data_IF_631795932833
#
_entry.id   IF_631795932833
#
_cell.length_a   1.000
_cell.length_b   1.000
_cell.length_c   1.000
_cell.angle_alpha   90.00
_cell.angle_beta   90.00
_cell.angle_gamma   90.00
#
_symmetry.space_group_name_H-M   'P 1'
#
loop_
_entity.id
_entity.type
_entity.pdbx_description
1 polymer ?
#
# COMPACT_ATOMS: atom_id res chain seq x y z
N UNK A 1 15.44 4.85 -15.05
CA UNK A 1 14.63 3.78 -15.03
C UNK A 1 13.00 4.55 -14.52
N UNK A 2 12.31 4.69 -15.43
CA UNK A 2 10.81 5.37 -14.74
C UNK A 2 9.75 4.68 -14.13
N UNK A 3 9.47 5.35 -12.62
CA UNK A 3 9.11 4.88 -11.83
C UNK A 3 7.33 4.99 -11.43
N UNK A 4 7.18 6.24 -12.17
CA UNK A 4 5.65 7.17 -12.21
C UNK A 4 4.97 6.88 -12.93
N UNK A 5 4.10 5.34 -12.79
CA UNK A 5 2.90 4.64 -13.61
C UNK A 5 1.92 5.44 -13.76
N UNK A 6 1.46 5.95 -14.84
CA UNK A 6 -0.29 6.15 -15.08
C UNK A 6 -1.41 5.12 -14.39
N UNK A 7 -2.19 5.81 -13.18
CA UNK A 7 -3.40 4.99 -12.78
C UNK A 7 -4.99 5.00 -13.55
N UNK A 8 -4.29 5.56 -14.82
CA UNK A 8 -5.80 5.93 -15.67
C UNK A 8 -5.62 4.01 -16.41
N UNK A 9 -6.45 3.90 -16.89
CA UNK A 9 -7.31 2.77 -17.39
C UNK A 9 -6.97 2.47 -18.91
N UNK A 10 -5.98 1.12 -18.68
CA UNK A 10 -5.14 1.06 -20.43
C UNK A 10 -3.84 2.02 -20.91
N UNK A 11 -3.39 2.97 -19.40
CA UNK A 11 -2.43 3.93 -19.95
C UNK A 11 -1.29 2.84 -19.19
N UNK A 12 0.09 2.54 -20.15
CA UNK A 12 0.89 2.42 -19.37
C UNK A 12 2.07 3.16 -19.19
N UNK A 13 2.14 4.38 -19.53
CA UNK A 13 2.95 5.36 -19.46
C UNK A 13 3.69 5.22 -18.27
N UNK A 14 4.70 5.85 -18.53
CA UNK A 14 5.64 6.22 -16.81
C UNK A 14 6.65 7.84 -17.11
N UNK A 15 6.55 8.21 -16.15
CA UNK A 15 6.75 9.69 -16.48
C UNK A 15 7.80 9.32 -15.37
N UNK A 16 8.96 10.13 -15.70
CA UNK A 16 10.11 11.14 -14.35
C UNK A 16 9.54 11.18 -13.60
N UNK A 17 8.79 11.96 -13.46
CA UNK A 17 8.04 12.75 -12.56
C UNK A 17 7.25 12.68 -11.79
N UNK A 18 6.81 12.48 -10.60
CA UNK A 18 4.95 12.23 -10.16
C UNK A 18 4.19 13.15 -10.49
N UNK A 19 2.97 12.73 -10.95
CA UNK A 19 1.95 13.88 -11.49
C UNK A 19 1.01 13.22 -10.72
N UNK A 20 0.72 13.53 -9.47
CA UNK A 20 -0.23 13.41 -8.31
C UNK A 20 -1.42 14.55 -8.65
N UNK A 21 -2.92 13.99 -8.71
CA UNK A 21 -4.11 14.92 -8.63
C UNK A 21 -4.19 15.03 -7.61
N UNK A 22 -4.30 16.73 -7.12
CA UNK A 22 -4.65 16.98 -5.96
C UNK A 22 -6.24 16.79 -5.26
N UNK A 23 -6.94 16.36 -6.32
CA UNK A 23 -8.54 15.73 -5.92
C UNK A 23 -8.46 14.28 -5.34
N UNK A 24 -7.89 13.41 -6.67
CA UNK A 24 -8.15 11.84 -6.46
C UNK A 24 -6.97 11.52 -5.70
N UNK A 25 -5.68 12.01 -5.44
CA UNK A 25 -4.25 11.48 -4.91
C UNK A 25 -3.70 10.38 -5.72
N UNK A 26 -4.03 10.30 -6.71
CA UNK A 26 -3.34 9.35 -7.94
C UNK A 26 -2.39 9.98 -9.18
N UNK A 27 -1.66 8.77 -9.41
CA UNK A 27 -0.84 9.14 -10.15
C UNK A 27 -1.01 8.72 -11.60
N UNK A 28 -0.61 10.33 -12.67
CA UNK A 28 -0.60 10.18 -13.84
C UNK A 28 0.03 10.49 -15.00
N UNK A 29 -0.01 10.86 -16.15
CA UNK A 29 1.17 10.88 -17.27
C UNK A 29 0.64 12.15 -17.68
N UNK A 30 1.05 13.30 -18.10
CA UNK A 30 1.19 14.34 -18.73
C UNK A 30 -0.17 14.70 -19.70
N UNK A 31 -0.41 13.18 -20.66
CA UNK A 31 -1.80 13.07 -20.99
C UNK A 31 -2.84 13.04 -20.33
N UNK A 32 -2.81 12.82 -18.69
CA UNK A 32 -3.96 12.20 -17.80
C UNK A 32 -3.61 13.11 -16.86
N UNK A 33 -3.16 14.12 -17.07
CA UNK A 33 -3.01 15.04 -15.47
C UNK A 33 -3.78 15.76 -14.88
N UNK A 34 -4.69 16.07 -16.46
CA UNK A 34 -6.50 16.95 -15.84
C UNK A 34 -7.76 15.90 -15.30
N UNK A 35 -8.04 16.14 -14.88
CA UNK A 35 -9.67 15.44 -14.26
C UNK A 35 -10.30 14.97 -15.24
N UNK A 36 -10.68 15.67 -16.16
CA UNK A 36 -11.31 15.49 -17.83
C UNK A 36 -10.41 14.37 -18.06
N UNK A 37 -9.23 14.08 -18.34
CA UNK A 37 -8.59 13.06 -19.03
C UNK A 37 -8.62 11.77 -18.45
N UNK A 38 -8.65 11.67 -17.43
CA UNK A 38 -8.48 10.29 -16.40
C UNK A 38 -10.03 10.22 -15.48
N UNK A 39 -11.02 10.82 -16.03
CA UNK A 39 -12.46 10.50 -15.04
C UNK A 39 -12.26 10.54 -13.27
N UNK A 40 -11.69 11.61 -12.93
CA UNK A 40 -11.26 11.60 -11.26
C UNK A 40 -12.64 11.22 -10.63
N UNK A 41 -12.29 10.60 -10.33
CA UNK A 41 -13.15 10.03 -8.49
C UNK A 41 -13.08 11.15 -7.45
N UNK A 42 -12.36 12.07 -7.46
CA UNK A 42 -12.43 13.37 -6.57
C UNK A 42 -12.02 12.69 -5.28
N UNK A 43 -11.90 14.13 -4.48
CA UNK A 43 -11.36 13.64 -3.07
C UNK A 43 -12.57 12.65 -2.26
N UNK A 44 -13.61 12.62 -2.49
CA UNK A 44 -14.52 11.53 -1.85
C UNK A 44 -14.13 10.38 -2.30
N UNK A 45 -13.46 10.07 -3.50
CA UNK A 45 -13.09 8.78 -4.47
C UNK A 45 -11.98 8.79 -3.46
N UNK A 46 -10.87 9.54 -3.11
CA UNK A 46 -9.47 9.21 -2.55
C UNK A 46 -9.88 8.74 -0.93
N UNK A 47 -10.60 9.18 -0.48
CA UNK A 47 -10.63 8.89 1.61
C UNK A 47 -11.52 7.63 1.01
N UNK A 48 -12.39 6.99 0.63
CA UNK A 48 -12.74 5.57 -0.26
C UNK A 48 -11.50 4.92 0.25
N UNK A 49 -10.71 4.99 -0.69
CA UNK A 49 -9.58 4.22 -1.33
C UNK A 49 -8.48 4.46 -0.52
N UNK A 50 -8.28 5.30 0.47
CA UNK A 50 -7.25 5.53 1.67
C UNK A 50 -7.64 4.49 2.40
N UNK A 51 -9.28 4.41 3.14
CA UNK A 51 -10.01 3.85 4.33
C UNK A 51 -9.66 2.31 3.75
N UNK A 52 -9.64 2.06 2.62
CA UNK A 52 -9.63 0.84 1.77
C UNK A 52 -8.77 0.05 2.07
N UNK A 53 -7.31 0.57 1.55
CA UNK A 53 -6.01 0.59 1.98
C UNK A 53 -5.47 0.36 3.33
N UNK A 54 -5.85 1.08 4.00
CA UNK A 54 -5.79 1.36 5.96
C UNK A 54 -6.22 0.09 6.30
N UNK A 55 -7.35 -0.58 5.88
CA UNK A 55 -7.96 -1.62 6.44
C UNK A 55 -7.31 -2.94 5.77
N UNK A 56 -6.85 -3.02 4.59
CA UNK A 56 -5.39 -4.01 4.08
C UNK A 56 -4.47 -4.20 4.98
N UNK A 57 -3.93 -2.72 5.37
CA UNK A 57 -2.96 -2.81 6.22
C UNK A 57 -2.95 -3.17 7.41
N UNK A 58 -3.58 -3.26 7.96
CA UNK A 58 -4.23 -3.47 9.46
C UNK A 58 -4.49 -4.86 9.52
N UNK A 59 -5.70 -5.77 7.87
CA UNK A 59 -5.14 -7.07 8.42
C UNK A 59 -3.58 -8.03 7.57
N UNK A 60 -3.23 -7.23 6.85
CA UNK A 60 -1.83 -7.84 6.88
C UNK A 60 -0.59 -7.47 8.01
N UNK A 61 -1.20 -6.43 9.21
CA UNK A 61 -0.40 -6.68 10.03
C UNK A 61 -0.57 -7.21 10.91
N UNK A 62 -1.87 -7.89 10.95
CA UNK A 62 -1.99 -9.40 11.84
C UNK A 62 -1.44 -10.46 11.50
N UNK A 63 -1.36 -10.73 10.29
CA UNK A 63 -1.08 -12.15 9.40
C UNK A 63 0.18 -11.92 10.18
N UNK A 64 1.38 -10.93 10.08
CA UNK A 64 2.86 -10.91 10.33
C UNK A 64 3.26 -11.15 11.57
N UNK A 65 2.20 -10.56 12.87
CA UNK A 65 2.35 -10.25 14.31
C UNK A 65 2.00 -11.75 14.75
N UNK A 66 0.83 -12.72 13.41
CA UNK A 66 0.61 -14.03 13.89
C UNK A 66 1.95 -14.82 13.71
N UNK A 67 2.50 -14.50 12.59
CA UNK A 67 4.16 -15.51 12.06
C UNK A 67 5.14 -14.98 13.18
N UNK A 68 5.52 -13.42 13.34
CA UNK A 68 6.34 -13.67 15.07
C UNK A 68 5.82 -14.42 15.91
N UNK A 69 4.77 -14.14 16.65
CA UNK A 69 4.29 -14.91 17.89
C UNK A 69 4.53 -16.60 17.98
N UNK A 70 4.69 -17.11 16.30
CA UNK A 70 4.66 -18.69 16.37
C UNK A 70 6.48 -19.09 16.42
N UNK A 71 6.71 -18.13 16.01
CA UNK A 71 8.89 -17.85 15.98
C UNK A 71 8.92 -17.97 18.11
N UNK A 72 8.19 -17.02 18.33
CA UNK A 72 8.41 -16.52 19.67
C UNK A 72 7.85 -17.29 20.90
N UNK A 73 6.90 -17.94 20.33
CA UNK A 73 6.42 -19.28 20.99
C UNK A 73 7.04 -20.35 21.34
N UNK A 74 7.72 -20.97 20.11
CA UNK A 74 9.31 -21.77 20.08
C UNK A 74 10.44 -21.48 20.83
N UNK A 75 10.70 -20.09 21.08
CA UNK A 75 12.34 -20.09 21.59
C UNK A 75 11.33 -19.69 23.08
N UNK A 76 10.66 -19.64 23.47
CA UNK A 76 9.86 -19.77 24.79
C UNK A 76 9.73 -20.88 25.85
N UNK A 77 9.62 -21.66 24.52
CA UNK A 77 9.98 -23.37 25.15
C UNK A 77 10.81 -24.03 24.93
N UNK A 78 12.27 -23.49 24.53
CA UNK A 78 13.55 -24.05 24.28
C UNK A 78 13.88 -23.47 25.86
N UNK A 79 13.95 -22.44 26.12
CA UNK A 79 14.87 -21.87 27.55
C UNK A 79 14.45 -22.86 28.87
N UNK A 80 13.45 -23.55 28.63
CA UNK A 80 13.06 -24.36 30.11
C UNK A 80 13.74 -25.48 29.80
N UNK A 81 14.45 -25.75 29.25
CA UNK A 81 14.95 -27.80 28.81
C UNK A 81 16.60 -27.13 29.17
N UNK A 82 17.32 -26.02 30.06
CA UNK A 82 18.80 -25.94 30.00
C UNK A 82 19.15 -25.55 31.61
N UNK A 83 19.14 -26.30 32.57
CA UNK A 83 20.00 -26.15 33.51
C UNK A 83 19.15 -25.46 34.28
N UNK A 84 18.24 -26.20 35.87
CA UNK A 84 18.47 -25.90 37.28
C UNK A 84 19.58 -27.13 37.48
N UNK A 85 20.92 -26.07 37.92
CA UNK A 85 21.45 -27.42 39.08
C UNK A 85 22.55 -26.02 39.67
#
# INVERSE_FOLDING_TARGET
VFTNKCSYKGCKTKEMVPLVCAECSLNFCLRHRHTADHTCDGKLGAKKRQAANAAMARMKQNEKNIQNRGFVASIANFTTVQGNM
#
